data_IF_502694308649
#
_entry.id   IF_502694308649
#
_cell.length_a   1.000
_cell.length_b   1.000
_cell.length_c   1.000
_cell.angle_alpha   90.00
_cell.angle_beta   90.00
_cell.angle_gamma   90.00
#
_symmetry.space_group_name_H-M   'P 1'
#
loop_
_entity.id
_entity.type
_entity.pdbx_description
1 polymer ?
#
# COMPACT_ATOMS: atom_id res chain seq x y z
N UNK A 1 -34.95 16.18 55.08
CA UNK A 1 -34.24 17.20 54.20
C UNK A 1 -34.76 16.83 52.78
N UNK A 2 -35.62 17.38 52.02
CA UNK A 2 -35.95 17.67 50.61
C UNK A 2 -34.97 18.02 49.80
N UNK A 3 -34.43 17.60 49.17
CA UNK A 3 -33.37 17.65 47.84
C UNK A 3 -34.04 18.20 46.76
N UNK A 4 -33.96 19.83 46.41
CA UNK A 4 -35.16 19.94 45.30
C UNK A 4 -34.65 19.63 43.90
N UNK A 5 -36.10 19.08 43.25
CA UNK A 5 -35.94 18.48 41.98
C UNK A 5 -35.22 18.76 40.90
N UNK A 6 -34.78 19.91 40.94
CA UNK A 6 -34.09 20.44 39.63
C UNK A 6 -32.22 20.06 39.91
N UNK A 7 -32.17 19.54 40.75
CA UNK A 7 -30.51 19.27 41.06
C UNK A 7 -30.46 17.80 40.33
N UNK A 8 -31.26 17.47 40.26
CA UNK A 8 -30.99 15.57 39.41
C UNK A 8 -31.19 15.77 38.31
N UNK A 9 -31.49 16.74 37.60
CA UNK A 9 -31.92 17.28 35.97
C UNK A 9 -31.14 17.60 35.41
N UNK A 10 -29.81 18.65 36.32
CA UNK A 10 -28.79 19.70 35.92
C UNK A 10 -27.52 18.30 35.80
N UNK A 11 -27.49 17.40 36.86
CA UNK A 11 -26.89 16.16 36.80
C UNK A 11 -26.88 15.57 35.06
N UNK A 12 -28.21 15.15 34.95
CA UNK A 12 -28.36 14.11 34.19
C UNK A 12 -28.30 14.67 32.44
N UNK A 13 -27.87 15.86 32.24
CA UNK A 13 -27.73 16.66 30.80
C UNK A 13 -26.16 17.14 31.00
N UNK A 14 -25.47 16.78 31.95
CA UNK A 14 -23.88 16.90 31.74
C UNK A 14 -23.10 15.26 31.35
N UNK A 15 -23.56 14.12 31.63
CA UNK A 15 -23.17 12.94 31.14
C UNK A 15 -23.41 12.96 29.54
N UNK A 16 -24.44 13.54 28.93
CA UNK A 16 -24.81 13.29 27.55
C UNK A 16 -23.77 14.34 26.60
N UNK A 17 -23.16 15.07 27.20
CA UNK A 17 -22.28 15.43 26.56
C UNK A 17 -20.62 15.38 26.11
N UNK A 18 -20.30 14.56 26.95
CA UNK A 18 -18.77 13.64 27.08
C UNK A 18 -18.55 12.50 26.10
N UNK A 19 -19.66 12.10 25.29
CA UNK A 19 -19.33 11.12 24.38
C UNK A 19 -19.28 11.54 22.61
N UNK A 20 -18.83 12.66 22.52
CA UNK A 20 -19.09 13.67 21.30
C UNK A 20 -17.50 13.06 20.94
N UNK A 21 -16.55 12.49 21.29
CA UNK A 21 -14.95 13.20 21.34
C UNK A 21 -15.07 11.71 19.84
N UNK A 22 -15.31 12.28 18.24
CA UNK A 22 -15.13 11.57 17.26
C UNK A 22 -13.45 11.74 17.44
N UNK A 23 -13.10 10.76 17.72
CA UNK A 23 -11.71 10.20 17.35
C UNK A 23 -11.20 10.04 15.74
N UNK A 24 -11.33 11.09 14.93
CA UNK A 24 -10.30 10.97 13.70
C UNK A 24 -8.93 10.29 13.81
N UNK A 25 -9.40 9.92 13.40
CA UNK A 25 -7.75 8.88 12.96
C UNK A 25 -6.64 9.90 12.00
N UNK A 26 -5.72 9.93 12.19
CA UNK A 26 -5.12 10.70 11.26
C UNK A 26 -4.62 9.58 10.19
N UNK A 27 -5.18 10.33 9.28
CA UNK A 27 -4.73 9.23 7.73
C UNK A 27 -3.40 8.82 7.43
N UNK A 28 -2.90 8.19 6.97
CA UNK A 28 -1.21 8.22 7.06
C UNK A 28 -1.18 9.12 5.48
N UNK A 29 -0.32 10.33 5.92
CA UNK A 29 0.76 10.05 4.45
C UNK A 29 1.42 9.58 3.91
N UNK A 30 1.30 9.83 2.69
CA UNK A 30 2.46 8.63 2.21
C UNK A 30 2.87 9.98 1.15
N UNK A 31 3.96 9.33 1.64
CA UNK A 31 5.55 10.25 0.71
C UNK A 31 6.42 9.23 -0.43
N UNK A 32 6.95 10.29 -1.26
CA UNK A 32 7.14 9.30 -2.24
C UNK A 32 8.86 8.88 -1.53
N UNK A 33 8.69 7.16 -1.89
CA UNK A 33 10.27 7.11 -1.41
C UNK A 33 11.30 7.02 -2.18
N UNK A 34 12.19 7.65 -1.24
CA UNK A 34 13.71 7.90 -2.05
C UNK A 34 15.02 7.50 -1.49
N UNK A 35 16.22 6.93 -2.25
CA UNK A 35 17.12 6.11 -1.04
C UNK A 35 17.77 7.32 -0.61
N UNK A 36 17.25 8.81 -0.61
CA UNK A 36 17.66 9.72 0.39
C UNK A 36 17.08 9.52 1.91
N UNK A 37 15.52 9.23 1.58
CA UNK A 37 14.26 9.09 2.57
C UNK A 37 15.03 7.94 3.20
N UNK A 38 15.39 7.29 2.87
CA UNK A 38 15.86 5.44 3.48
C UNK A 38 17.41 5.84 4.02
N UNK A 39 18.06 6.63 3.76
CA UNK A 39 19.23 7.10 4.82
C UNK A 39 18.86 7.57 5.65
N UNK A 40 17.96 8.71 5.19
CA UNK A 40 17.79 9.98 6.35
C UNK A 40 16.71 8.99 7.56
N UNK A 41 16.29 8.49 7.40
CA UNK A 41 15.18 8.08 8.10
C UNK A 41 15.49 6.98 9.32
N UNK A 42 16.65 6.46 8.46
CA UNK A 42 17.83 5.21 9.77
C UNK A 42 17.10 4.08 10.17
N UNK A 43 16.14 3.68 8.92
CA UNK A 43 15.27 2.52 9.28
C UNK A 43 16.60 1.46 8.80
N UNK A 44 16.07 0.13 9.27
CA UNK A 44 16.75 -1.11 9.19
C UNK A 44 16.35 -1.94 8.16
N UNK A 45 16.90 -2.73 7.37
CA UNK A 45 16.06 -3.99 6.33
C UNK A 45 15.02 -4.78 7.20
N UNK A 46 14.69 -4.74 8.34
CA UNK A 46 13.54 -5.58 8.70
C UNK A 46 12.10 -4.91 9.45
N UNK A 47 12.60 -3.06 9.44
CA UNK A 47 11.74 -2.27 9.10
C UNK A 47 11.12 -2.05 7.84
N UNK A 48 12.08 -2.43 6.71
CA UNK A 48 11.50 -2.20 5.50
C UNK A 48 10.83 -2.88 5.20
N UNK A 49 10.48 -4.45 5.76
CA UNK A 49 9.56 -5.48 5.37
C UNK A 49 8.56 -5.20 5.86
N UNK A 50 7.62 -4.39 6.71
CA UNK A 50 7.03 -3.64 7.55
C UNK A 50 6.32 -2.43 7.25
N UNK A 51 7.00 -1.94 6.10
CA UNK A 51 6.73 -0.76 5.28
C UNK A 51 5.57 -1.18 4.27
N UNK A 52 4.58 -0.48 4.05
CA UNK A 52 3.56 -0.52 2.42
C UNK A 52 4.03 0.10 1.40
N UNK A 53 4.39 -0.06 0.71
CA UNK A 53 5.05 0.34 -0.36
C UNK A 53 3.55 0.65 -1.49
N UNK A 54 3.52 2.00 -2.34
CA UNK A 54 2.11 1.91 -3.03
C UNK A 54 3.10 2.38 -4.46
N UNK A 55 2.01 1.81 -5.64
CA UNK A 55 2.93 2.77 -6.75
C UNK A 55 2.00 4.16 -7.27
N UNK A 56 2.84 4.94 -7.50
CA UNK A 56 2.41 6.34 -7.75
C UNK A 56 1.66 6.59 -9.29
N UNK A 57 2.31 5.59 -9.82
CA UNK A 57 1.55 5.71 -11.08
C UNK A 57 1.10 4.26 -12.32
N UNK A 58 0.44 4.19 -13.28
CA UNK A 58 0.27 2.94 -13.50
C UNK A 58 1.93 2.28 -14.21
N UNK A 59 1.91 1.17 -14.37
CA UNK A 59 3.14 0.42 -14.33
C UNK A 59 2.66 -0.42 -15.50
N UNK A 60 3.16 -0.65 -16.81
CA UNK A 60 2.86 -1.38 -18.12
C UNK A 60 4.14 -2.33 -18.43
N UNK A 61 4.09 -3.38 -18.05
CA UNK A 61 5.38 -4.55 -18.08
C UNK A 61 4.59 -5.26 -19.74
N UNK A 62 5.31 -5.78 -20.51
CA UNK A 62 5.44 -6.36 -21.87
C UNK A 62 6.14 -7.34 -22.06
N UNK A 63 5.35 -8.61 -22.30
CA UNK A 63 6.41 -9.68 -22.81
C UNK A 63 5.97 -10.19 -23.84
N UNK A 64 6.92 -10.87 -25.07
CA UNK A 64 6.67 -11.21 -26.08
C UNK A 64 6.67 -12.40 -25.67
N UNK A 65 5.58 -13.50 -26.08
CA UNK A 65 5.05 -14.92 -25.84
C UNK A 65 5.56 -15.48 -27.00
N UNK A 66 6.43 -16.68 -26.54
CA UNK A 66 6.62 -18.23 -27.56
C UNK A 66 5.61 -18.66 -27.33
N UNK A 67 5.08 -19.68 -28.81
CA UNK A 67 4.26 -20.76 -28.29
C UNK A 67 4.36 -21.38 -27.33
N UNK A 68 5.16 -21.62 -26.64
CA UNK A 68 5.40 -22.22 -25.13
C UNK A 68 5.47 -21.77 -23.98
N UNK A 69 4.71 -20.70 -23.99
CA UNK A 69 4.71 -19.91 -22.92
C UNK A 69 3.58 -20.01 -21.96
N UNK A 70 3.74 -20.33 -20.57
CA UNK A 70 2.24 -20.19 -19.64
C UNK A 70 1.93 -18.80 -19.34
N UNK A 71 0.72 -18.50 -19.36
CA UNK A 71 0.16 -17.04 -19.49
C UNK A 71 -0.06 -16.60 -18.06
N UNK A 72 0.08 -15.67 -18.10
CA UNK A 72 0.16 -14.87 -16.45
C UNK A 72 -1.06 -14.40 -16.45
N UNK A 73 -1.64 -14.79 -14.83
CA UNK A 73 -3.21 -14.65 -14.57
C UNK A 73 -3.28 -13.03 -14.59
N UNK A 74 -4.59 -12.35 -15.37
CA UNK A 74 -4.71 -11.36 -15.63
C UNK A 74 -3.71 -10.34 -16.80
N UNK A 75 -3.14 -10.97 -17.47
CA UNK A 75 -2.52 -10.36 -18.55
C UNK A 75 -3.40 -10.56 -19.73
N UNK A 76 -2.84 -9.23 -20.35
CA UNK A 76 -4.07 -9.21 -21.66
C UNK A 76 -2.68 -9.74 -22.43
N UNK A 77 -3.29 -10.08 -24.15
CA UNK A 77 -2.47 -10.63 -25.11
C UNK A 77 -3.01 -9.59 -26.52
N UNK A 78 -1.92 -9.01 -26.97
CA UNK A 78 -2.06 -7.99 -27.78
C UNK A 78 -0.74 -8.67 -28.98
N UNK A 79 -1.29 -7.83 -29.79
CA UNK A 79 -0.37 -7.99 -30.99
C UNK A 79 0.79 -6.79 -31.39
N UNK A 80 1.71 -6.85 -30.93
CA UNK A 80 2.66 -5.30 -31.47
C UNK A 80 3.78 -5.88 -32.58
N UNK A 81 4.10 -4.87 -33.32
CA UNK A 81 5.50 -5.52 -34.58
C UNK A 81 4.63 -6.46 -34.74
N UNK A 82 3.87 -7.45 -35.06
CA UNK A 82 3.51 -8.62 -35.35
C UNK A 82 3.91 -9.76 -34.58
N UNK A 83 3.98 -9.46 -33.48
CA UNK A 83 4.42 -10.54 -32.85
C UNK A 83 3.49 -10.73 -31.48
N UNK A 84 3.05 -11.44 -30.97
CA UNK A 84 2.14 -11.69 -29.48
C UNK A 84 2.84 -11.44 -28.34
N UNK A 85 2.03 -10.37 -27.63
CA UNK A 85 2.56 -9.58 -26.70
C UNK A 85 1.78 -9.53 -25.08
N UNK A 86 2.16 -10.26 -24.17
CA UNK A 86 1.41 -10.25 -23.09
C UNK A 86 1.42 -8.88 -22.61
N UNK A 87 0.78 -8.07 -22.13
CA UNK A 87 0.91 -6.94 -21.58
C UNK A 87 0.21 -6.69 -19.74
N UNK A 88 0.96 -6.40 -19.06
CA UNK A 88 1.01 -6.90 -17.41
C UNK A 88 0.94 -5.21 -16.83
N UNK A 89 -0.41 -4.71 -16.16
CA UNK A 89 -1.05 -3.57 -16.15
C UNK A 89 -0.88 -3.40 -14.46
N UNK A 90 0.05 -2.83 -13.92
CA UNK A 90 -0.43 -2.50 -12.50
C UNK A 90 -0.50 -1.06 -12.11
N UNK A 91 -1.43 -1.12 -11.30
CA UNK A 91 -3.06 -0.21 -11.08
C UNK A 91 -1.94 1.00 -10.37
N UNK A 92 -1.97 2.19 -10.57
CA UNK A 92 -1.57 3.28 -9.22
C UNK A 92 -2.39 3.00 -8.15
N UNK A 93 -1.53 3.02 -7.09
CA UNK A 93 -2.11 2.39 -5.52
C UNK A 93 -2.14 1.33 -5.29
N UNK A 94 -1.94 0.01 -6.30
CA UNK A 94 -1.41 -1.27 -5.60
C UNK A 94 -0.84 -1.21 -4.76
N UNK A 95 -0.82 -1.99 -3.95
CA UNK A 95 -0.06 -2.07 -2.55
C UNK A 95 0.96 -3.18 -3.08
N UNK A 96 2.64 -2.83 -2.86
CA UNK A 96 3.46 -3.73 -2.66
C UNK A 96 4.67 -4.38 -1.32
N UNK A 97 4.74 -5.51 -1.38
CA UNK A 97 5.85 -5.62 -0.15
C UNK A 97 7.05 -5.50 -0.77
N UNK A 98 8.07 -5.38 0.29
CA UNK A 98 9.41 -6.06 0.22
C UNK A 98 9.59 -7.27 0.09
N UNK A 99 10.26 -8.03 -0.97
CA UNK A 99 10.59 -9.25 -0.78
C UNK A 99 12.02 -9.62 -1.15
N UNK A 100 12.69 -8.79 -1.14
CA UNK A 100 14.03 -8.88 -1.71
C UNK A 100 14.74 -7.48 -1.62
N UNK A 101 16.32 -7.47 -1.42
CA UNK A 101 17.16 -6.72 -1.11
C UNK A 101 18.65 -7.05 -1.00
N UNK A 102 19.13 -7.03 -2.14
CA UNK A 102 20.43 -7.34 -2.71
C UNK A 102 21.44 -6.28 -1.81
N UNK A 103 21.13 -5.23 -2.19
CA UNK A 103 22.02 -4.16 -1.74
C UNK A 103 21.09 -3.23 -1.46
N UNK A 104 21.70 -2.10 -0.47
CA UNK A 104 21.06 -0.84 0.24
C UNK A 104 19.91 -0.05 -1.13
N UNK A 105 21.03 -0.06 -2.10
CA UNK A 105 20.09 0.77 -3.10
C UNK A 105 19.15 -0.07 -4.40
N UNK A 106 19.10 -1.13 -4.09
CA UNK A 106 17.96 -1.66 -4.80
C UNK A 106 16.77 -2.31 -4.19
N UNK A 107 15.63 -2.39 -4.35
CA UNK A 107 14.74 -2.93 -3.85
C UNK A 107 13.62 -3.55 -4.76
N UNK A 108 13.31 -5.00 -4.39
CA UNK A 108 12.61 -6.26 -4.88
C UNK A 108 11.36 -6.00 -4.75
N UNK A 109 10.43 -5.40 -4.96
CA UNK A 109 8.98 -5.18 -4.38
C UNK A 109 7.70 -5.96 -5.42
N UNK A 110 7.55 -6.65 -4.57
CA UNK A 110 5.83 -7.50 -5.40
C UNK A 110 4.83 -7.22 -4.94
N UNK A 111 4.35 -6.96 -6.18
CA UNK A 111 2.94 -6.04 -5.94
C UNK A 111 1.47 -7.46 -6.08
N UNK A 112 2.29 -8.80 -6.16
CA UNK A 112 1.48 -10.16 -6.38
C UNK A 112 1.07 -10.61 -4.93
N UNK A 113 -0.38 -10.63 -4.39
CA UNK A 113 -0.21 -10.77 -3.11
C UNK A 113 -0.37 -12.33 -3.07
N UNK A 114 -0.28 -13.35 -4.00
CA UNK A 114 -0.55 -14.66 -4.35
C UNK A 114 1.45 -15.30 -4.48
N UNK A 115 2.00 -14.20 -4.74
CA UNK A 115 3.41 -15.11 -5.11
C UNK A 115 4.61 -14.28 -5.04
N UNK A 116 5.82 -14.31 -3.84
CA UNK A 116 6.97 -13.25 -3.98
C UNK A 116 7.48 -13.60 -4.88
N UNK A 117 7.51 -14.28 -5.39
CA UNK A 117 8.49 -14.79 -6.66
C UNK A 117 8.45 -13.94 -7.86
N UNK A 118 7.60 -12.87 -7.93
CA UNK A 118 7.08 -12.05 -8.89
C UNK A 118 6.92 -10.73 -8.24
N UNK A 119 8.48 -9.83 -8.95
CA UNK A 119 8.80 -8.74 -8.56
C UNK A 119 9.25 -7.93 -8.69
N UNK A 120 9.67 -6.84 -9.15
CA UNK A 120 10.07 -5.42 -9.78
C UNK A 120 11.16 -5.05 -8.67
N UNK A 121 12.20 -4.49 -9.12
CA UNK A 121 13.39 -4.21 -9.05
C UNK A 121 13.10 -2.50 -9.38
N UNK A 122 13.22 -1.88 -8.22
CA UNK A 122 13.71 -0.55 -8.08
C UNK A 122 14.89 0.05 -7.54
#
# INVERSE_FOLDING_TARGET
MKFPSYFLSIFSFSIVLSFGISSCKPVPQKSVFTQKLYKDSGLSKDDLQRVQFFIDRDIVIYRVLNSSDSRVEGGKITIRGGENVEEIVIKRGTKGALVYMPKDDRLGISFDATSDDKYLMF
#
